data_IF_683170427829
#
_entry.id   IF_683170427829
#
_cell.length_a   1.000
_cell.length_b   1.000
_cell.length_c   1.000
_cell.angle_alpha   90.00
_cell.angle_beta   90.00
_cell.angle_gamma   90.00
#
_symmetry.space_group_name_H-M   'P 1'
#
loop_
_entity.id
_entity.type
_entity.pdbx_description
1 polymer ?
#
# COMPACT_ATOMS: atom_id res chain seq x y z
N UNK A 1 21.40 15.14 -2.84
CA UNK A 1 21.26 15.39 -4.01
C UNK A 1 19.55 15.85 -3.86
N UNK A 2 18.82 16.69 -4.61
CA UNK A 2 17.47 16.80 -4.23
C UNK A 2 16.38 16.09 -4.28
N UNK A 3 15.29 16.62 -4.10
CA UNK A 3 14.23 15.12 -3.61
C UNK A 3 14.10 14.90 -4.63
N UNK A 4 13.80 15.39 -6.32
CA UNK A 4 13.45 14.49 -7.10
C UNK A 4 14.30 13.68 -7.72
N UNK A 5 15.83 14.06 -7.39
CA UNK A 5 16.58 12.88 -8.02
C UNK A 5 17.17 12.06 -7.25
N UNK A 6 16.85 11.92 -5.17
CA UNK A 6 16.66 10.89 -4.63
C UNK A 6 15.29 10.01 -4.85
N UNK A 7 14.37 10.70 -5.47
CA UNK A 7 13.43 9.64 -5.54
C UNK A 7 13.65 8.76 -7.10
N UNK A 8 14.25 9.59 -7.75
CA UNK A 8 14.66 8.91 -8.90
C UNK A 8 15.74 7.72 -8.84
N UNK A 9 16.27 8.28 -8.72
CA UNK A 9 17.50 7.27 -7.40
C UNK A 9 16.56 5.61 -6.83
N UNK A 10 15.75 6.10 -5.60
CA UNK A 10 15.18 4.60 -5.78
C UNK A 10 14.64 4.23 -6.21
N UNK A 11 13.86 4.76 -7.48
CA UNK A 11 13.22 3.70 -8.40
C UNK A 11 13.86 3.18 -9.43
N UNK A 12 15.54 4.23 -10.09
CA UNK A 12 16.45 3.16 -10.76
C UNK A 12 16.83 1.86 -10.02
N UNK A 13 17.04 2.58 -8.90
CA UNK A 13 17.79 1.07 -8.11
C UNK A 13 16.81 -0.33 -7.88
N UNK A 14 15.62 0.31 -7.60
CA UNK A 14 14.23 -0.58 -7.16
C UNK A 14 14.07 -1.61 -8.28
N UNK A 15 14.37 -1.16 -9.62
CA UNK A 15 14.15 -1.24 -10.67
C UNK A 15 14.81 -2.26 -11.61
N UNK A 16 16.47 -2.36 -10.98
CA UNK A 16 17.36 -3.46 -11.41
C UNK A 16 16.61 -4.97 -10.86
N UNK A 17 15.70 -4.44 -10.08
CA UNK A 17 15.34 -6.32 -9.53
C UNK A 17 13.91 -6.65 -10.17
N UNK A 18 13.34 -5.91 -10.39
CA UNK A 18 11.73 -5.91 -10.89
C UNK A 18 11.71 -5.48 -12.68
N UNK A 19 11.60 -6.25 -13.29
CA UNK A 19 11.38 -5.45 -14.86
C UNK A 19 9.89 -5.58 -14.88
N UNK A 20 10.40 -4.60 -15.83
CA UNK A 20 9.09 -3.62 -17.17
C UNK A 20 7.65 -3.79 -16.06
N UNK A 21 7.69 -3.21 -14.34
CA UNK A 21 7.07 -3.21 -13.72
C UNK A 21 6.80 -1.16 -13.36
N UNK A 22 7.45 -0.71 -13.96
CA UNK A 22 8.07 0.95 -13.53
C UNK A 22 6.87 1.43 -13.03
N UNK A 23 5.40 1.91 -13.49
CA UNK A 23 4.42 1.95 -13.49
C UNK A 23 4.20 1.70 -11.50
N UNK A 24 3.81 0.31 -11.78
CA UNK A 24 3.71 -0.17 -10.32
C UNK A 24 4.29 0.03 -9.11
N UNK A 25 6.19 0.28 -9.60
CA UNK A 25 7.22 0.74 -8.94
C UNK A 25 6.51 1.97 -7.97
N UNK A 26 6.51 3.06 -9.12
CA UNK A 26 6.16 4.39 -9.06
C UNK A 26 4.89 4.85 -7.90
N UNK A 27 3.92 3.87 -8.11
CA UNK A 27 2.82 3.89 -7.27
C UNK A 27 2.77 3.61 -5.81
N UNK A 28 3.41 2.33 -5.91
CA UNK A 28 4.81 1.43 -4.97
C UNK A 28 4.75 2.73 -3.58
N UNK A 29 5.79 3.14 -4.67
CA UNK A 29 6.24 4.51 -3.88
C UNK A 29 5.61 5.72 -3.39
N UNK A 30 5.18 6.33 -4.31
CA UNK A 30 4.13 7.53 -4.25
C UNK A 30 3.15 7.02 -2.65
N UNK A 31 2.89 5.72 -2.35
CA UNK A 31 1.90 5.03 -1.64
C UNK A 31 2.91 5.37 0.05
N UNK A 32 4.48 4.60 -0.35
CA UNK A 32 5.27 5.01 0.63
C UNK A 32 5.23 6.29 1.32
N UNK A 33 5.64 7.47 -0.01
CA UNK A 33 5.69 8.67 0.57
C UNK A 33 4.56 9.33 1.13
N UNK A 34 3.03 8.39 0.90
CA UNK A 34 1.83 9.10 1.74
C UNK A 34 2.16 8.39 2.88
N UNK A 35 2.97 7.79 3.43
CA UNK A 35 2.79 7.44 4.93
C UNK A 35 1.65 6.15 4.93
N UNK A 36 1.44 5.57 3.36
CA UNK A 36 0.39 4.55 3.52
C UNK A 36 1.05 2.76 3.60
N UNK A 37 -0.33 2.06 3.42
CA UNK A 37 -0.09 0.70 3.16
C UNK A 37 -0.47 0.05 1.79
N UNK A 38 -0.30 -0.67 1.54
CA UNK A 38 -0.33 -0.97 0.31
C UNK A 38 -1.07 -2.96 0.03
N UNK A 39 -2.12 -3.06 -0.75
CA UNK A 39 -2.37 -3.91 -1.04
C UNK A 39 -2.64 -4.54 -2.45
N UNK A 40 -1.58 -5.53 -2.95
CA UNK A 40 -1.99 -6.20 -3.77
C UNK A 40 -2.03 -7.77 -4.41
N UNK A 41 -3.14 -7.22 -5.26
CA UNK A 41 -4.28 -8.07 -5.52
C UNK A 41 -3.84 -8.73 -6.79
N UNK A 42 -3.23 -10.19 -6.98
CA UNK A 42 -2.59 -11.01 -7.90
C UNK A 42 -2.26 -11.92 -7.62
N UNK A 43 -2.36 -13.17 -8.76
CA UNK A 43 -1.98 -14.33 -8.85
C UNK A 43 -0.71 -14.32 -8.37
N UNK A 44 -0.24 -15.98 -7.83
CA UNK A 44 0.99 -15.97 -7.40
C UNK A 44 1.80 -16.19 -8.30
N UNK A 45 3.24 -15.71 -7.97
CA UNK A 45 4.42 -15.73 -9.15
C UNK A 45 4.95 -14.38 -9.50
N UNK A 46 4.27 -13.65 -9.71
CA UNK A 46 4.63 -12.20 -10.55
C UNK A 46 5.30 -11.49 -10.05
N UNK A 47 6.48 -11.95 -8.65
CA UNK A 47 7.54 -11.11 -8.08
C UNK A 47 6.94 -9.90 -7.27
N UNK A 48 6.05 -10.54 -6.35
CA UNK A 48 5.49 -9.59 -5.24
C UNK A 48 6.34 -9.49 -4.11
N UNK A 49 6.94 -10.83 -3.58
CA UNK A 49 8.48 -11.12 -2.85
C UNK A 49 9.50 -10.15 -3.47
N UNK A 50 9.70 -9.99 -4.44
CA UNK A 50 11.01 -9.39 -5.50
C UNK A 50 10.65 -7.83 -5.28
N UNK A 51 9.55 -7.41 -5.39
CA UNK A 51 9.35 -5.89 -5.05
C UNK A 51 8.87 -5.65 -3.41
N UNK A 52 8.70 -6.20 -2.75
CA UNK A 52 9.08 -5.93 -1.28
C UNK A 52 10.76 -6.04 -0.78
N UNK A 53 11.04 -6.88 -1.30
CA UNK A 53 12.76 -7.01 -1.21
C UNK A 53 13.87 -5.44 -1.44
N UNK A 54 12.89 -5.57 -2.77
CA UNK A 54 13.74 -4.78 -3.46
C UNK A 54 13.46 -3.49 -2.97
N UNK A 55 12.73 -2.63 -2.71
CA UNK A 55 12.24 -1.66 -1.89
C UNK A 55 13.28 -1.59 -0.11
N UNK A 56 12.75 -2.23 0.21
CA UNK A 56 13.78 -2.47 1.54
C UNK A 56 14.72 -2.83 1.51
N UNK A 57 15.47 -3.22 0.40
CA UNK A 57 16.88 -2.83 0.16
C UNK A 57 17.37 -1.68 0.09
N UNK A 58 16.29 -1.02 -0.82
CA UNK A 58 16.99 0.37 -1.54
C UNK A 58 16.58 1.45 -0.61
N UNK A 59 15.13 1.14 0.13
CA UNK A 59 14.94 2.28 1.62
C UNK A 59 15.95 1.70 2.93
N UNK A 60 16.80 0.90 2.83
CA UNK A 60 17.42 0.62 4.06
C UNK A 60 16.55 0.40 4.81
N UNK A 61 15.78 -0.54 4.83
CA UNK A 61 14.36 -0.82 6.02
C UNK A 61 14.92 -2.10 6.30
N UNK A 62 14.42 -2.34 7.97
CA UNK A 62 14.31 -3.75 8.35
C UNK A 62 13.03 -4.27 7.89
N UNK A 63 13.04 -6.24 7.50
CA UNK A 63 12.53 -6.54 6.79
C UNK A 63 11.84 -7.93 7.42
N UNK A 64 10.32 -7.96 7.51
CA UNK A 64 10.21 -9.69 7.99
C UNK A 64 8.53 -9.67 6.67
N UNK A 65 9.17 -10.98 6.52
CA UNK A 65 7.85 -11.53 5.80
C UNK A 65 6.87 -13.10 6.67
N UNK A 66 5.96 -12.65 6.30
CA UNK A 66 4.96 -14.08 6.69
C UNK A 66 4.23 -14.38 6.04
N UNK A 67 4.04 -15.44 5.89
CA UNK A 67 2.91 -16.48 4.96
C UNK A 67 1.92 -17.08 5.87
N UNK A 68 0.47 -16.03 5.14
CA UNK A 68 -0.69 -16.41 6.15
C UNK A 68 -1.61 -17.48 6.07
N UNK A 69 -1.75 -18.53 6.99
CA UNK A 69 -2.39 -19.28 7.05
C UNK A 69 -3.37 -19.40 7.77
N UNK A 70 -4.14 -20.26 7.71
CA UNK A 70 -5.35 -20.64 8.59
C UNK A 70 -5.11 -20.59 10.39
N UNK A 71 -3.78 -21.18 10.37
CA UNK A 71 -3.11 -21.34 11.76
C UNK A 71 -2.68 -20.42 12.21
N UNK A 72 -1.97 -19.37 11.19
CA UNK A 72 -1.69 -18.20 12.33
C UNK A 72 -2.51 -17.67 13.32
N UNK A 73 -2.11 -17.11 14.30
CA UNK A 73 -2.45 -16.71 15.36
C UNK A 73 -2.18 -14.92 15.72
N UNK A 74 -3.12 -14.34 16.09
CA UNK A 74 -2.46 -12.75 16.35
C UNK A 74 -1.74 -12.20 17.22
N UNK A 75 -0.66 -13.19 18.03
CA UNK A 75 -0.24 -13.19 18.69
C UNK A 75 1.17 -13.10 17.91
N UNK A 76 1.30 -13.84 16.82
CA UNK A 76 2.59 -14.12 15.58
C UNK A 76 2.50 -13.37 15.12
N UNK A 77 1.38 -12.21 15.12
CA UNK A 77 1.81 -10.67 14.32
C UNK A 77 2.33 -9.65 15.53
N UNK A 78 1.60 -10.01 16.35
CA UNK A 78 1.60 -9.18 17.70
C UNK A 78 3.15 -9.71 18.77
N UNK A 79 3.35 -10.58 19.02
CA UNK A 79 3.96 -10.94 19.95
C UNK A 79 3.17 -11.25 21.27
N UNK A 80 3.47 -12.15 22.29
CA UNK A 80 2.98 -12.55 23.44
C UNK A 80 4.12 -12.22 24.47
N UNK A 81 4.01 -12.36 25.51
CA UNK A 81 5.07 -11.98 27.17
C UNK A 81 4.74 -13.63 27.34
N UNK A 82 6.21 -13.61 27.55
CA UNK A 82 6.57 -15.30 28.02
C UNK A 82 7.35 -15.46 29.28
N UNK A 83 6.93 -16.36 30.20
CA UNK A 83 7.73 -16.14 31.54
C UNK A 83 8.92 -16.98 31.69
N UNK A 84 9.73 -15.98 31.86
CA UNK A 84 11.29 -16.19 32.11
C UNK A 84 12.00 -16.65 33.61
N UNK A 85 11.91 -18.21 33.09
CA UNK A 85 12.43 -18.66 34.92
C UNK A 85 13.57 -18.45 35.42
N UNK A 86 15.04 -17.92 34.30
CA UNK A 86 16.00 -17.27 35.31
C UNK A 86 15.63 -16.42 35.41
N UNK A 87 14.67 -14.79 34.86
CA UNK A 87 14.75 -13.76 35.74
C UNK A 87 13.92 -13.74 36.70
N UNK A 88 12.69 -14.66 36.67
CA UNK A 88 11.45 -14.60 37.68
C UNK A 88 10.43 -13.94 36.98
N UNK A 89 10.51 -13.00 35.58
CA UNK A 89 9.63 -12.47 34.86
C UNK A 89 9.16 -12.66 33.88
N UNK A 90 7.96 -11.72 33.29
CA UNK A 90 7.49 -11.88 32.27
C UNK A 90 7.99 -11.14 31.38
N UNK A 91 8.60 -12.00 29.86
CA UNK A 91 9.78 -10.78 28.95
C UNK A 91 8.76 -11.04 27.30
N UNK A 92 8.75 -10.00 26.89
CA UNK A 92 7.59 -9.66 25.56
C UNK A 92 8.56 -10.32 24.97
N UNK A 93 8.14 -11.12 23.81
CA UNK A 93 8.89 -11.73 22.76
C UNK A 93 8.25 -11.14 21.59
N UNK A 94 8.55 -10.57 20.75
CA UNK A 94 7.98 -9.46 19.38
C UNK A 94 7.78 -10.93 18.07
N UNK A 95 6.48 -10.02 17.83
CA UNK A 95 5.83 -10.59 16.80
C UNK A 95 6.37 -10.44 15.58
N UNK A 96 5.83 -10.85 14.41
CA UNK A 96 6.13 -10.48 13.10
C UNK A 96 6.20 -9.49 12.38
N UNK A 97 5.29 -8.17 13.04
CA UNK A 97 4.85 -7.00 12.66
C UNK A 97 5.66 -5.88 13.24
N UNK A 98 7.00 -6.18 14.50
CA UNK A 98 7.56 -5.46 14.99
C UNK A 98 8.93 -5.37 13.93
N UNK A 99 8.92 -4.85 12.71
CA UNK A 99 9.79 -4.62 11.94
C UNK A 99 9.58 -2.82 10.90
N UNK A 100 10.32 -2.80 9.70
CA UNK A 100 10.12 -1.14 9.17
C UNK A 100 9.38 -2.24 7.95
N UNK A 101 9.31 -2.87 7.50
CA UNK A 101 8.12 -3.37 6.30
C UNK A 101 7.88 -4.52 6.62
N UNK A 102 6.75 -5.48 6.58
CA UNK A 102 6.20 -6.33 6.69
C UNK A 102 5.81 -6.53 5.53
N UNK A 103 5.60 -7.37 4.92
CA UNK A 103 5.31 -8.36 3.70
C UNK A 103 4.23 -9.24 4.28
N UNK A 104 3.18 -9.00 4.39
CA UNK A 104 1.83 -9.95 4.93
C UNK A 104 1.58 -10.57 3.69
N UNK A 105 2.17 -12.01 3.36
CA UNK A 105 1.59 -12.87 2.41
C UNK A 105 0.22 -13.44 2.15
N UNK A 106 -0.33 -13.25 0.99
CA UNK A 106 -1.99 -14.33 1.56
C UNK A 106 -2.33 -13.72 2.30
N UNK A 107 -2.66 -12.39 2.54
CA UNK A 107 -3.44 -12.02 4.00
C UNK A 107 -4.81 -12.61 4.65
N UNK A 108 -5.53 -12.83 3.06
CA UNK A 108 -7.20 -13.81 2.73
C UNK A 108 -7.25 -15.06 3.53
N UNK A 109 -5.91 -16.17 3.79
CA UNK A 109 -6.02 -17.01 4.29
C UNK A 109 -6.29 -17.36 5.61
N UNK A 110 -6.03 -16.38 6.51
CA UNK A 110 -6.04 -15.93 8.12
C UNK A 110 -7.44 -15.45 8.20
N UNK A 111 -7.12 -16.20 9.26
CA UNK A 111 -8.78 -15.76 10.20
C UNK A 111 -9.22 -14.32 10.69
N UNK A 112 -10.22 -13.97 10.44
CA UNK A 112 -10.52 -12.71 11.14
C UNK A 112 -9.89 -11.79 12.27
N UNK A 113 -9.60 -12.85 13.01
CA UNK A 113 -9.13 -12.20 14.26
C UNK A 113 -7.74 -11.57 14.06
N UNK A 114 -6.65 -12.53 13.43
CA UNK A 114 -5.24 -12.41 12.91
C UNK A 114 -5.57 -11.14 11.68
N UNK A 115 -6.29 -11.06 10.65
CA UNK A 115 -6.67 -10.15 10.12
C UNK A 115 -6.83 -8.86 11.09
N UNK A 116 -7.78 -8.53 11.55
CA UNK A 116 -7.76 -7.78 12.70
C UNK A 116 -6.57 -7.05 13.53
N UNK A 117 -5.92 -8.03 14.15
CA UNK A 117 -4.44 -7.75 14.74
C UNK A 117 -3.67 -6.98 14.26
N UNK A 118 -4.00 -7.65 12.67
CA UNK A 118 -2.68 -7.12 11.60
C UNK A 118 -3.01 -5.15 11.23
N UNK A 119 -4.05 -5.51 11.01
CA UNK A 119 -4.68 -4.31 10.79
C UNK A 119 -5.07 -3.16 11.91
N UNK A 120 -4.99 -3.50 12.96
CA UNK A 120 -4.85 -2.88 13.68
C UNK A 120 -3.46 -2.01 14.29
N UNK A 121 -2.53 -3.01 13.93
CA UNK A 121 -1.51 -1.98 13.94
C UNK A 121 -1.09 -1.25 12.45
N UNK A 122 -1.17 -2.04 11.57
CA UNK A 122 -1.28 -1.37 10.74
C UNK A 122 -1.76 0.74 10.70
N UNK A 123 -3.16 0.63 11.65
CA UNK A 123 -3.64 1.83 12.43
C UNK A 123 -3.04 2.83 13.02
N UNK A 124 -2.78 1.94 14.40
CA UNK A 124 -2.04 2.67 15.39
C UNK A 124 -0.77 3.00 15.34
N UNK A 125 0.18 2.22 14.62
CA UNK A 125 1.39 1.99 14.76
C UNK A 125 1.92 1.55 15.75
N UNK A 126 1.19 1.02 16.86
CA UNK A 126 1.77 0.37 18.01
C UNK A 126 0.97 -1.00 18.28
N UNK A 127 1.49 -1.59 19.40
CA UNK A 127 1.06 -3.08 19.82
C UNK A 127 0.60 -3.44 21.01
N UNK A 128 -0.77 -3.65 21.30
CA UNK A 128 -0.92 -3.93 23.08
C UNK A 128 -0.73 -5.85 23.20
N UNK A 129 -0.05 -5.59 24.07
CA UNK A 129 0.14 -6.86 24.78
C UNK A 129 -0.08 -6.93 25.94
N UNK A 130 -0.83 -7.89 27.21
CA UNK A 130 -0.78 -7.56 28.29
C UNK A 130 -1.06 -6.73 28.96
N UNK A 131 -1.84 -5.68 28.37
CA UNK A 131 -2.09 -4.43 29.01
C UNK A 131 -0.53 -3.19 28.80
N UNK A 132 0.53 -3.89 28.51
CA UNK A 132 1.51 -3.11 27.87
C UNK A 132 1.78 -2.64 26.43
N UNK A 133 1.75 -1.41 25.66
CA UNK A 133 1.44 -0.46 24.93
C UNK A 133 3.18 -0.52 24.08
N UNK A 134 3.74 -1.16 22.97
CA UNK A 134 5.02 -1.06 22.23
C UNK A 134 4.49 -0.26 20.76
N UNK A 135 5.64 0.43 20.32
CA UNK A 135 5.57 1.19 19.42
C UNK A 135 6.32 -0.20 18.47
N UNK A 136 5.86 0.30 16.89
CA UNK A 136 6.50 -0.70 16.00
C UNK A 136 8.00 0.37 15.35
N UNK A 137 8.83 -0.01 14.80
CA UNK A 137 9.67 0.95 13.99
C UNK A 137 9.12 1.73 13.17
N UNK A 138 9.95 2.98 13.31
CA UNK A 138 9.41 4.11 12.15
C UNK A 138 10.56 4.37 11.10
N UNK A 139 10.04 4.37 9.80
CA UNK A 139 8.62 4.49 8.83
C UNK A 139 8.17 2.67 9.07
N UNK A 140 7.09 2.70 9.47
CA UNK A 140 6.15 1.40 9.35
C UNK A 140 5.53 1.11 8.22
N UNK A 141 5.53 0.02 7.30
CA UNK A 141 4.98 0.33 5.85
C UNK A 141 4.54 -1.55 5.92
N UNK A 142 3.42 -1.77 5.68
CA UNK A 142 2.67 -2.92 4.91
C UNK A 142 2.76 -3.13 4.10
N UNK A 143 3.02 -3.98 3.42
CA UNK A 143 2.64 -4.78 2.05
C UNK A 143 1.44 -6.37 2.06
N UNK A 144 0.92 -6.02 2.08
CA UNK A 144 -0.27 -7.49 2.22
C UNK A 144 -0.15 -7.60 0.54
N UNK A 145 -0.35 -9.04 0.50
CA UNK A 145 -0.94 -9.73 -0.64
C UNK A 145 -2.37 -10.50 -0.45
N UNK A 146 -2.80 -10.59 -1.37
CA UNK A 146 -4.24 -11.42 -1.50
C UNK A 146 -4.11 -12.21 -2.84
N UNK A 147 -4.91 -13.62 -3.06
CA UNK A 147 -4.65 -14.02 -4.44
C UNK A 147 -6.81 -14.11 -4.54
N UNK A 148 -6.76 -13.71 -6.08
CA UNK A 148 -8.64 -13.44 -6.17
C UNK A 148 -8.95 -14.57 -6.51
N UNK A 149 -8.27 -15.40 -7.26
CA UNK A 149 -8.56 -16.72 -7.80
C UNK A 149 -8.85 -17.72 -6.01
N UNK A 150 -10.24 -18.16 -6.07
CA UNK A 150 -10.50 -18.76 -4.69
C UNK A 150 -9.30 -20.28 -4.54
N UNK A 151 -8.33 -20.40 -4.04
CA UNK A 151 -8.57 -21.45 -3.09
C UNK A 151 -9.06 -21.88 -2.02
N UNK A 152 -9.73 -22.96 -2.02
CA UNK A 152 -10.38 -23.49 -1.43
C UNK A 152 -9.85 -23.03 0.63
N UNK A 153 -10.80 -22.07 0.91
CA UNK A 153 -10.72 -21.69 2.19
C UNK A 153 -10.22 -20.27 2.27
N UNK A 154 -9.84 -19.08 1.11
CA UNK A 154 -9.72 -18.09 1.15
C UNK A 154 -11.25 -17.39 1.79
N UNK A 155 -10.75 -15.84 2.66
CA UNK A 155 -12.09 -15.04 2.17
C UNK A 155 -11.58 -13.72 1.77
N UNK A 156 -12.28 -13.12 1.01
CA UNK A 156 -12.44 -11.89 0.45
C UNK A 156 -12.03 -10.98 1.89
N UNK A 157 -11.16 -9.89 1.89
CA UNK A 157 -11.11 -9.02 3.21
C UNK A 157 -12.22 -8.10 2.93
N UNK A 158 -13.38 -7.99 3.96
CA UNK A 158 -14.26 -6.89 4.38
C UNK A 158 -13.85 -5.37 3.57
N UNK A 159 -14.45 -4.74 3.42
CA UNK A 159 -14.60 -3.92 2.46
C UNK A 159 -13.71 -2.51 3.61
N UNK A 160 -14.26 -2.74 4.91
CA UNK A 160 -14.11 -1.81 6.14
C UNK A 160 -12.56 -2.16 6.71
N UNK A 161 -12.20 -3.50 5.90
CA UNK A 161 -10.93 -3.83 6.07
C UNK A 161 -9.53 -3.41 4.84
N UNK A 162 -10.47 -3.18 3.54
CA UNK A 162 -9.73 -3.20 2.38
C UNK A 162 -9.61 -1.65 2.71
N UNK A 163 -11.02 -0.55 3.03
CA UNK A 163 -10.42 0.77 3.39
C UNK A 163 -9.33 1.15 4.13
N UNK A 164 -8.50 0.73 4.59
CA UNK A 164 -7.40 0.53 5.33
C UNK A 164 -5.82 0.62 4.59
N UNK A 165 -5.83 0.30 3.78
CA UNK A 165 -4.51 0.07 2.65
C UNK A 165 -5.00 1.73 1.75
N UNK A 166 -4.08 2.20 1.86
CA UNK A 166 -3.60 3.25 0.64
C UNK A 166 -4.21 2.96 -0.52
N UNK A 167 -3.21 1.47 -1.29
CA UNK A 167 -3.70 1.80 -2.28
C UNK A 167 -4.08 0.59 -2.59
N UNK A 168 -4.81 -0.30 -3.98
CA UNK A 168 -4.59 -1.09 -4.10
C UNK A 168 -4.26 -1.73 -5.84
N UNK A 169 -3.31 -2.23 -5.97
CA UNK A 169 -2.86 -2.45 -7.24
C UNK A 169 -2.87 -4.09 -7.99
N UNK A 170 -2.56 -4.05 -8.90
CA UNK A 170 -2.68 -5.35 -9.81
C UNK A 170 -0.80 -5.27 -10.38
N UNK A 171 0.08 -6.38 -10.43
CA UNK A 171 1.36 -6.31 -10.83
C UNK A 171 1.10 -6.75 -12.45
N UNK A 172 0.54 -7.71 -12.55
CA UNK A 172 -0.07 -8.83 -13.82
C UNK A 172 1.34 -9.41 -14.31
N UNK A 173 1.18 -10.14 -15.29
CA UNK A 173 2.14 -10.94 -16.08
C UNK A 173 3.23 -10.23 -16.30
N UNK A 174 4.54 -10.09 -16.63
CA UNK A 174 5.56 -10.03 -17.48
C UNK A 174 5.55 -9.71 -18.79
N UNK A 175 6.17 -8.79 -19.55
CA UNK A 175 5.79 -8.83 -21.03
C UNK A 175 6.81 -10.18 -21.52
N UNK A 176 6.77 -10.65 -22.93
CA UNK A 176 6.88 -11.56 -23.15
C UNK A 176 9.13 -11.56 -23.16
N UNK A 177 9.45 -10.39 -22.94
CA UNK A 177 11.22 -9.91 -23.02
C UNK A 177 11.38 -10.23 -21.85
N UNK A 178 10.40 -9.54 -20.86
CA UNK A 178 10.97 -9.39 -19.70
C UNK A 178 11.08 -10.76 -18.84
N UNK A 179 9.77 -11.64 -19.50
CA UNK A 179 9.43 -13.21 -18.84
C UNK A 179 10.80 -13.98 -19.35
N UNK A 180 11.85 -13.57 -20.80
CA UNK A 180 12.93 -14.39 -21.09
C UNK A 180 13.84 -13.66 -20.38
N UNK A 181 14.33 -12.75 -20.05
CA UNK A 181 15.52 -11.63 -19.19
C UNK A 181 14.87 -12.65 -17.65
N UNK A 182 13.77 -12.98 -17.30
CA UNK A 182 13.74 -13.69 -15.59
C UNK A 182 13.94 -15.27 -15.93
N UNK A 183 14.16 -15.83 -17.32
CA UNK A 183 14.62 -17.08 -17.58
C UNK A 183 15.90 -17.16 -17.65
N UNK A 184 16.63 -16.29 -18.27
CA UNK A 184 18.13 -16.20 -18.58
C UNK A 184 18.91 -16.26 -16.14
N UNK A 185 17.99 -15.86 -15.91
CA UNK A 185 18.50 -16.14 -14.03
C UNK A 185 19.22 -14.83 -13.71
N UNK A 186 19.89 -13.84 -14.29
CA UNK A 186 20.29 -13.03 -14.39
C UNK A 186 19.48 -11.89 -12.90
N UNK A 187 18.52 -12.28 -12.64
CA UNK A 187 17.76 -11.32 -11.32
C UNK A 187 17.67 -11.69 -10.06
N UNK A 188 17.29 -13.21 -10.20
CA UNK A 188 17.42 -13.98 -8.26
C UNK A 188 18.55 -12.96 -7.61
N UNK A 189 19.83 -12.77 -8.16
CA UNK A 189 20.49 -12.55 -7.32
C UNK A 189 20.91 -11.17 -7.26
N UNK A 190 20.27 -9.94 -8.34
CA UNK A 190 20.18 -8.62 -8.64
C UNK A 190 19.34 -7.98 -7.44
N UNK A 191 18.10 -8.83 -6.92
CA UNK A 191 17.37 -7.90 -5.78
C UNK A 191 17.97 -8.47 -4.32
N UNK A 192 19.22 -9.22 -3.90
CA UNK A 192 20.08 -9.39 -3.02
C UNK A 192 21.50 -8.68 -3.06
N UNK A 193 21.65 -7.95 -4.06
CA UNK A 193 22.92 -6.89 -4.58
C UNK A 193 22.46 -5.42 -4.25
N UNK A 194 20.94 -5.06 -4.80
CA UNK A 194 20.55 -3.64 -4.52
C UNK A 194 21.17 -3.31 -3.10
N UNK A 195 21.52 -1.55 -3.46
CA UNK A 195 22.58 -1.26 -2.13
C UNK A 195 21.18 0.28 -1.64
N UNK A 196 21.07 0.16 -0.33
CA UNK A 196 20.69 1.20 -0.03
C UNK A 196 20.86 2.71 -0.53
N UNK A 197 19.79 3.08 -0.52
CA UNK A 197 19.75 4.67 -1.60
C UNK A 197 19.80 6.09 -0.77
N UNK A 198 18.59 5.60 0.57
CA UNK A 198 18.41 6.42 1.88
C UNK A 198 18.07 5.79 2.43
N UNK A 199 18.62 5.93 4.02
CA UNK A 199 18.28 5.79 5.69
C UNK A 199 16.64 5.46 5.59
N UNK A 200 16.33 5.20 6.67
CA UNK A 200 15.08 4.90 7.41
C UNK A 200 14.40 6.51 7.53
N UNK A 201 15.50 7.85 8.29
CA UNK A 201 15.21 8.84 8.66
C UNK A 201 14.97 9.84 7.34
N UNK A 202 15.83 9.53 6.14
CA UNK A 202 15.75 9.98 4.80
C UNK A 202 14.20 9.74 4.72
N UNK A 203 13.95 8.82 4.29
CA UNK A 203 12.55 8.16 4.16
C UNK A 203 11.39 9.03 4.87
N UNK A 204 11.28 9.46 6.59
CA UNK A 204 10.90 10.08 7.50
C UNK A 204 10.71 11.98 6.50
N UNK A 205 12.02 12.56 6.41
CA UNK A 205 12.03 13.26 6.02
C UNK A 205 11.60 13.34 4.29
N UNK A 206 11.40 12.71 3.62
CA UNK A 206 10.58 12.84 2.25
C UNK A 206 9.33 12.64 2.97
N UNK A 207 8.22 11.85 3.53
CA UNK A 207 6.77 11.36 4.26
C UNK A 207 6.83 13.21 4.36
N UNK A 208 8.00 14.01 5.46
CA UNK A 208 7.29 15.32 5.77
C UNK A 208 7.41 16.41 4.79
N UNK A 209 8.12 16.21 3.98
CA UNK A 209 8.16 16.99 2.46
C UNK A 209 6.52 16.61 1.89
N UNK A 210 6.76 15.12 1.79
CA UNK A 210 5.03 15.25 0.97
C UNK A 210 4.10 16.04 1.31
N UNK A 211 3.78 15.62 3.04
CA UNK A 211 2.56 16.08 3.65
C UNK A 211 2.58 17.58 3.38
N UNK A 212 3.66 18.23 3.23
CA UNK A 212 3.92 19.78 3.21
C UNK A 212 3.74 20.56 1.71
N UNK A 213 3.65 19.16 0.72
CA UNK A 213 3.47 19.75 -0.49
C UNK A 213 1.55 20.48 -0.43
N UNK A 214 2.05 22.24 -1.03
CA UNK A 214 1.21 22.80 -1.28
C UNK A 214 -0.57 22.25 -1.94
N UNK A 215 -1.62 22.79 -1.52
CA UNK A 215 -2.79 22.13 -2.38
C UNK A 215 -3.86 23.22 -1.91
N UNK A 216 -4.42 23.74 -2.86
CA UNK A 216 -5.14 24.72 -3.24
C UNK A 216 -6.50 24.50 -2.15
N UNK A 217 -7.33 25.00 -1.91
CA UNK A 217 -8.62 25.09 -1.17
C UNK A 217 -9.54 24.56 -2.32
N UNK A 218 -9.56 25.12 -3.50
CA UNK A 218 -10.47 24.39 -4.53
C UNK A 218 -10.38 23.14 -5.29
N UNK A 219 -8.88 22.43 -4.95
CA UNK A 219 -8.39 20.86 -5.12
C UNK A 219 -9.25 20.09 -4.25
N UNK A 220 -8.87 20.57 -2.77
CA UNK A 220 -9.50 19.96 -1.69
C UNK A 220 -11.30 19.81 -2.22
N UNK A 221 -11.83 20.69 -2.69
CA UNK A 221 -13.38 20.70 -3.23
C UNK A 221 -13.41 19.69 -3.75
N UNK A 222 -12.63 20.13 -5.01
CA UNK A 222 -12.57 18.83 -6.08
C UNK A 222 -12.12 17.18 -5.84
N UNK A 223 -11.96 17.12 -4.66
CA UNK A 223 -11.38 15.83 -4.29
C UNK A 223 -12.88 15.45 -3.48
N UNK A 224 -13.73 16.14 -3.01
CA UNK A 224 -15.03 16.16 -1.81
C UNK A 224 -15.87 15.48 -2.77
N UNK A 225 -15.93 16.29 -3.94
CA UNK A 225 -17.08 16.84 -5.32
C UNK A 225 -17.00 15.10 -6.01
N UNK A 226 -15.64 14.54 -6.15
CA UNK A 226 -15.77 13.50 -6.76
C UNK A 226 -15.93 12.31 -5.63
N UNK A 227 -15.61 12.20 -4.36
CA UNK A 227 -16.13 11.36 -3.61
C UNK A 227 -17.68 11.65 -3.31
N UNK A 228 -18.10 13.05 -3.33
CA UNK A 228 -19.74 12.69 -2.90
C UNK A 228 -20.45 12.37 -4.22
N UNK A 229 -19.86 12.65 -5.57
CA UNK A 229 -20.32 11.53 -7.22
C UNK A 229 -20.30 9.97 -6.64
N UNK A 230 -19.64 9.94 -5.79
CA UNK A 230 -19.50 8.16 -5.41
C UNK A 230 -20.63 7.48 -4.97
N UNK A 231 -21.10 8.50 -3.87
CA UNK A 231 -21.76 8.61 -2.75
C UNK A 231 -23.46 8.32 -3.44
N UNK A 232 -23.79 9.63 -4.82
CA UNK A 232 -24.95 9.50 -4.82
C UNK A 232 -25.03 8.89 -6.54
N UNK A 233 -24.09 8.35 -6.64
CA UNK A 233 -23.91 7.51 -8.01
C UNK A 233 -25.50 6.25 -7.61
N UNK A 234 -26.14 5.98 -8.54
CA UNK A 234 -26.96 4.81 -8.62
C UNK A 234 -26.00 3.44 -8.81
N UNK A 235 -24.78 3.47 -9.53
CA UNK A 235 -24.05 2.11 -9.83
C UNK A 235 -23.50 1.71 -8.70
N UNK A 236 -23.51 2.66 -7.45
CA UNK A 236 -22.55 2.68 -6.20
C UNK A 236 -23.60 2.21 -5.17
N UNK A 237 -23.18 1.01 -4.51
CA UNK A 237 -23.51 0.72 -3.15
C UNK A 237 -23.49 1.28 -1.89
N UNK A 238 -21.98 1.61 -1.54
CA UNK A 238 -21.34 2.25 -0.93
C UNK A 238 -20.38 2.76 -1.61
N UNK A 239 -20.26 4.07 -1.33
CA UNK A 239 -19.47 5.21 -1.91
C UNK A 239 -17.87 5.33 -0.79
N UNK A 240 -17.23 6.41 -1.37
CA UNK A 240 -16.08 6.61 -0.61
C UNK A 240 -16.17 7.43 0.74
N UNK A 241 -15.67 7.05 1.54
CA UNK A 241 -15.52 7.25 3.05
C UNK A 241 -14.30 8.69 3.52
N UNK A 242 -14.83 9.38 3.98
CA UNK A 242 -13.97 10.27 4.51
C UNK A 242 -12.63 10.07 4.73
N UNK A 243 -11.88 8.89 5.33
CA UNK A 243 -10.70 8.50 5.28
C UNK A 243 -10.21 8.07 3.71
N UNK A 244 -11.07 7.75 2.80
CA UNK A 244 -10.90 7.53 0.90
C UNK A 244 -10.14 8.90 0.59
N UNK A 245 -11.15 10.02 1.33
CA UNK A 245 -10.81 11.35 0.60
C UNK A 245 -9.54 11.92 1.00
N UNK A 246 -9.41 11.64 2.48
CA UNK A 246 -7.81 11.46 3.21
C UNK A 246 -6.75 10.88 2.54
N UNK A 247 -6.98 9.63 2.17
CA UNK A 247 -6.05 8.69 1.61
C UNK A 247 -5.91 9.55 0.22
N UNK A 248 -6.68 9.83 -0.77
CA UNK A 248 -6.59 10.54 -2.41
C UNK A 248 -5.97 12.01 -2.06
N UNK A 249 -6.26 12.81 -0.75
CA UNK A 249 -5.48 14.61 -0.75
C UNK A 249 -3.42 13.82 -0.17
N UNK A 250 -3.59 12.58 0.63
CA UNK A 250 -2.23 12.55 0.78
C UNK A 250 -1.44 11.85 -0.14
N UNK A 251 -1.99 10.90 -1.12
CA UNK A 251 -1.65 10.30 -2.31
C UNK A 251 -1.05 11.74 -3.32
N UNK A 252 -1.80 12.43 -4.00
CA UNK A 252 -2.20 13.49 -4.61
C UNK A 252 -0.61 14.85 -4.12
N UNK A 253 -0.29 14.85 -2.94
CA UNK A 253 0.60 15.46 -2.32
C UNK A 253 1.66 14.04 -2.56
N UNK A 254 1.81 13.38 -2.26
CA UNK A 254 2.98 12.40 -2.44
C UNK A 254 3.20 12.74 -3.84
N UNK A 255 2.47 12.18 -4.93
CA UNK A 255 2.22 12.08 -6.48
C UNK A 255 3.15 13.53 -6.91
N UNK A 256 2.42 14.67 -6.52
CA UNK A 256 2.89 16.16 -6.45
C UNK A 256 4.94 16.25 -6.33
N UNK A 257 5.16 15.91 -5.07
CA UNK A 257 6.50 15.70 -4.86
C UNK A 257 7.23 15.01 -5.56
N UNK A 258 6.86 13.55 -5.74
CA UNK A 258 7.69 12.68 -7.24
C UNK A 258 7.97 13.44 -8.52
N UNK A 259 6.88 14.34 -8.68
CA UNK A 259 7.33 14.65 -9.90
C UNK A 259 8.29 16.05 -9.88
N UNK A 260 8.76 16.53 -8.73
CA UNK A 260 9.20 17.70 -8.28
C UNK A 260 9.09 18.56 -8.02
N UNK A 261 7.53 18.98 -7.75
CA UNK A 261 6.75 20.01 -7.37
C UNK A 261 6.61 19.90 -5.97
N UNK A 262 6.19 21.65 -5.65
CA UNK A 262 5.73 21.64 -3.93
C UNK A 262 4.40 22.05 -3.52
N UNK A 263 3.70 21.82 -5.06
CA UNK A 263 2.22 22.02 -5.16
C UNK A 263 1.73 20.80 -5.87
N UNK A 264 0.22 20.85 -5.56
CA UNK A 264 -0.56 19.80 -6.52
C UNK A 264 -1.77 20.12 -7.58
N UNK A 265 -1.66 19.57 -8.70
CA UNK A 265 -2.71 19.79 -9.41
C UNK A 265 -3.96 18.73 -9.76
N UNK A 266 -5.02 18.91 -10.52
CA UNK A 266 -5.58 18.12 -11.02
C UNK A 266 -5.11 17.40 -11.59
N UNK A 267 -4.10 17.22 -12.26
CA UNK A 267 -3.68 16.21 -12.94
C UNK A 267 -2.92 15.05 -11.61
N UNK A 268 -2.51 15.46 -10.88
CA UNK A 268 -2.30 14.78 -9.63
C UNK A 268 -3.57 14.14 -9.25
N UNK A 269 -4.23 14.75 -8.89
CA UNK A 269 -5.40 13.80 -8.57
C UNK A 269 -6.23 12.76 -9.02
N UNK A 270 -6.20 13.01 -10.95
CA UNK A 270 -6.51 12.24 -11.46
C UNK A 270 -5.40 11.21 -11.45
N UNK A 271 -4.23 11.16 -11.62
CA UNK A 271 -3.22 10.13 -11.84
C UNK A 271 -3.74 9.41 -10.74
N UNK A 272 -3.76 9.37 -9.42
CA UNK A 272 -3.81 8.31 -7.92
C UNK A 272 -5.02 8.12 -7.87
N UNK A 273 -6.10 8.71 -8.67
CA UNK A 273 -7.57 7.98 -8.07
C UNK A 273 -7.69 6.88 -8.13
N UNK A 274 -7.27 6.49 -9.70
CA UNK A 274 -7.64 4.96 -10.05
C UNK A 274 -7.44 3.38 -8.74
N UNK A 275 -6.14 3.93 -8.29
CA UNK A 275 -5.82 2.70 -7.19
C UNK A 275 -5.46 3.39 -6.56
N UNK A 276 -6.12 4.61 -5.74
CA UNK A 276 -6.32 4.65 -4.47
C UNK A 276 -7.78 4.64 -4.11
N UNK A 277 -9.01 4.74 -5.64
CA UNK A 277 -10.56 5.13 -4.77
C UNK A 277 -11.43 3.60 -5.11
N UNK A 278 -10.61 2.87 -5.95
CA UNK A 278 -11.17 1.99 -7.12
C UNK A 278 -11.92 1.00 -5.63
N UNK A 279 -10.90 0.57 -4.63
CA UNK A 279 -11.05 -0.51 -4.04
C UNK A 279 -11.87 -0.46 -2.77
N UNK A 280 -12.58 1.26 -2.66
CA UNK A 280 -13.59 1.69 -1.71
C UNK A 280 -14.98 1.91 -2.51
N UNK A 281 -15.21 1.13 -3.20
CA UNK A 281 -16.00 1.54 -4.10
C UNK A 281 -16.74 0.08 -4.01
N UNK A 282 -17.90 -0.14 -3.32
CA UNK A 282 -18.87 -1.43 -3.80
C UNK A 282 -20.14 -0.91 -4.87
N UNK A 283 -20.45 -1.69 -6.09
CA UNK A 283 -21.18 -1.50 -6.94
C UNK A 283 -22.40 -1.94 -6.78
N UNK A 284 -23.39 -1.31 -6.88
CA UNK A 284 -24.75 -1.80 -6.68
C UNK A 284 -25.23 -3.28 -7.33
N UNK A 285 -26.23 -3.34 -6.98
CA UNK A 285 -26.20 -5.64 -7.87
C UNK A 285 -26.63 -5.26 -9.18
N UNK A 286 -27.27 -4.15 -9.46
CA UNK A 286 -28.01 -3.51 -10.92
C UNK A 286 -26.56 -3.72 -11.79
N UNK A 287 -25.46 -2.49 -11.11
CA UNK A 287 -24.30 -2.29 -12.15
C UNK A 287 -23.72 -3.60 -12.49
N UNK A 288 -23.42 -4.70 -11.67
CA UNK A 288 -22.26 -5.72 -11.04
C UNK A 288 -22.94 -6.72 -12.23
N UNK A 289 -24.81 -7.42 -12.37
CA UNK A 289 -25.10 -7.72 -13.36
C UNK A 289 -25.31 -7.00 -14.99
N UNK A 290 -24.65 -5.82 -14.82
CA UNK A 290 -24.48 -5.44 -16.05
C UNK A 290 -23.25 -5.20 -16.46
N UNK A 291 -22.70 -6.17 -16.37
CA UNK A 291 -21.23 -6.21 -15.83
C UNK A 291 -19.91 -5.14 -15.95
N UNK A 292 -20.32 -4.41 -15.26
CA UNK A 292 -19.62 -3.08 -14.71
C UNK A 292 -18.94 -3.51 -13.24
N UNK A 293 -17.59 -2.87 -13.90
CA UNK A 293 -16.66 -2.94 -12.84
C UNK A 293 -16.17 -1.41 -11.65
N UNK A 294 -15.77 -1.52 -10.97
CA UNK A 294 -15.18 -0.34 -9.81
C UNK A 294 -14.72 0.91 -10.44
N UNK A 295 -13.43 0.35 -11.26
CA UNK A 295 -13.00 0.78 -12.23
C UNK A 295 -13.32 1.79 -13.46
N UNK A 296 -14.23 0.87 -14.01
CA UNK A 296 -15.15 1.41 -14.95
C UNK A 296 -15.90 3.02 -14.51
N UNK A 297 -17.14 2.37 -13.60
CA UNK A 297 -17.70 3.53 -12.77
C UNK A 297 -17.02 4.80 -12.21
N UNK A 298 -15.79 4.25 -11.83
CA UNK A 298 -15.13 5.21 -11.09
C UNK A 298 -14.34 6.39 -12.35
N UNK A 299 -14.27 5.70 -13.27
CA UNK A 299 -13.50 6.55 -14.25
C UNK A 299 -14.59 7.57 -15.43
N UNK A 300 -15.77 7.18 -15.59
CA UNK A 300 -16.90 7.63 -15.43
C UNK A 300 -17.31 8.64 -14.52
N UNK A 301 -17.10 8.63 -13.37
CA UNK A 301 -17.34 9.22 -12.46
C UNK A 301 -16.45 10.65 -12.90
N UNK A 302 -15.04 10.36 -12.24
CA UNK A 302 -13.50 11.33 -12.87
C UNK A 302 -13.40 12.11 -14.37
N UNK A 303 -14.49 11.54 -15.29
CA UNK A 303 -14.66 12.32 -16.21
C UNK A 303 -15.76 13.34 -15.78
N UNK A 304 -16.60 12.76 -15.28
CA UNK A 304 -18.01 13.63 -15.43
C UNK A 304 -17.98 14.75 -14.10
N UNK A 305 -17.10 15.02 -13.11
CA UNK A 305 -16.76 16.11 -11.82
C UNK A 305 -15.86 17.08 -12.76
N UNK A 306 -16.55 18.07 -12.99
CA UNK A 306 -15.83 19.46 -13.47
C UNK A 306 -14.03 19.74 -12.64
N UNK A 307 -13.26 19.54 -13.88
CA UNK A 307 -12.02 19.86 -13.36
C UNK A 307 -11.75 21.27 -13.13
N UNK A 308 -11.32 21.96 -12.06
CA UNK A 308 -10.91 22.84 -11.71
C UNK A 308 -9.98 24.15 -12.28
N UNK A 309 -10.32 25.15 -12.43
CA UNK A 309 -8.92 25.54 -13.04
C UNK A 309 -7.72 26.72 -11.72
N UNK A 310 -6.54 25.96 -11.94
CA UNK A 310 -5.75 26.60 -11.13
C UNK A 310 -5.58 28.19 -11.32
N UNK A 311 -5.52 29.26 -10.65
CA UNK A 311 -5.70 30.72 -11.27
C UNK A 311 -4.38 30.95 -10.61
#
# INVERSE_FOLDING_TARGET
MNTKETIDAILAETGKAVLGKDDVLRRILTAILAGGHILIDDIPGVGKTTMAVAFTRTLGLDYKRMQFTPDVLPSDITGFSMYDKTSGSFRYVAGSAVTNFFLADEINRASPKTQSALLEVMQEGRLSVDGKTYTVPQPFIVMATQNPFGSSGTQELPESQTDRFMIRITVGYPSRENEIEILKGSRRSAALSLSAVITPDDLLTLRKQAAEVHVEDILFAYMVDIAAATRESHDISLGISPRGTMALSAMTRAHALMEGRAYATPDDVLAVAPYTLSHRITLSGDARFAGKTAASVLDDILKSVPIPELV
#
